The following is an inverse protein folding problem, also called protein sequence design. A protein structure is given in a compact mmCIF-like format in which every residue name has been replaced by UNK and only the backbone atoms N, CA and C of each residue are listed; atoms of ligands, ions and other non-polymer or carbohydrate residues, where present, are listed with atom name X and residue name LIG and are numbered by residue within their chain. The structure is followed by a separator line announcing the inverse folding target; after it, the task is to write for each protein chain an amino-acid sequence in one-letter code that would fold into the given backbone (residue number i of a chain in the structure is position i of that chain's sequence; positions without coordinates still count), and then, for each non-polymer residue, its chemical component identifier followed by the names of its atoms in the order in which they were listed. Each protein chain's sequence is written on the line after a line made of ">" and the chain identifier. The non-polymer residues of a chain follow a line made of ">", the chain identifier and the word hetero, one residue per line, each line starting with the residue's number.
data_IF_915223903082
#
_entry.id   IF_915223903082
#
_cell.length_a   1.000
_cell.length_b   1.000
_cell.length_c   1.000
_cell.angle_alpha   90.00
_cell.angle_beta   90.00
_cell.angle_gamma   90.00
#
_symmetry.space_group_name_H-M   'P 1'
#
loop_
_entity.id
_entity.type
_entity.pdbx_description
1 polymer ?
#
# COMPACT_ATOMS: atom_id res chain seq x y z
N UNK A 1 -9.28 1.57 14.89
CA UNK A 1 -9.02 0.37 14.14
C UNK A 1 -8.67 0.73 12.52
N UNK A 2 -9.74 1.17 12.36
CA UNK A 2 -9.29 1.91 10.77
C UNK A 2 -7.96 2.87 10.44
N UNK A 3 -7.84 3.96 11.33
CA UNK A 3 -7.04 5.04 11.31
C UNK A 3 -5.42 4.13 11.85
N UNK A 4 -5.50 2.91 12.04
CA UNK A 4 -4.41 2.45 12.75
C UNK A 4 -3.97 1.57 11.07
N UNK A 5 -5.03 0.93 10.51
CA UNK A 5 -4.48 0.65 9.17
C UNK A 5 -4.09 1.63 8.04
N UNK A 6 -4.91 2.24 7.83
CA UNK A 6 -4.58 3.63 7.12
C UNK A 6 -3.32 3.90 7.43
N UNK A 7 -3.04 4.04 8.32
CA UNK A 7 -1.70 4.77 8.91
C UNK A 7 -0.35 3.77 8.89
N UNK A 8 -0.63 2.51 8.61
CA UNK A 8 0.60 1.18 8.64
C UNK A 8 0.39 1.69 6.76
N UNK A 9 -0.80 1.37 5.78
CA UNK A 9 -0.39 1.18 4.86
C UNK A 9 0.08 2.61 4.15
N UNK A 10 -0.01 3.93 4.51
CA UNK A 10 -0.11 4.92 4.17
C UNK A 10 1.85 5.26 4.12
N UNK A 11 2.23 5.04 5.38
CA UNK A 11 3.70 4.36 5.93
C UNK A 11 4.62 3.68 4.62
N UNK A 12 3.77 2.21 4.48
CA UNK A 12 4.52 1.20 3.30
C UNK A 12 4.34 2.00 2.37
N UNK A 13 3.16 2.70 1.51
CA UNK A 13 3.22 3.19 0.51
C UNK A 13 4.56 4.56 0.14
N UNK A 14 4.75 5.37 0.88
CA UNK A 14 5.23 6.24 1.72
C UNK A 14 6.55 6.01 1.27
N UNK A 15 7.11 4.84 2.29
CA UNK A 15 8.25 4.01 2.51
C UNK A 15 8.64 3.61 0.75
N UNK A 16 7.82 3.15 -0.43
CA UNK A 16 7.74 2.48 -1.32
C UNK A 16 7.75 4.03 -2.43
N UNK A 17 7.15 4.84 -2.00
CA UNK A 17 7.02 6.04 -2.70
C UNK A 17 8.41 7.17 -2.93
N UNK A 18 8.95 6.71 -1.45
CA UNK A 18 10.70 7.29 -1.93
C UNK A 18 11.84 6.98 -2.47
N UNK A 19 11.39 5.45 -2.67
CA UNK A 19 12.29 5.01 -3.95
C UNK A 19 12.12 5.34 -5.11
N UNK A 20 10.87 5.91 -5.79
CA UNK A 20 10.61 6.53 -6.96
C UNK A 20 11.10 7.89 -6.88
N UNK A 21 10.26 8.60 -6.44
CA UNK A 21 10.35 10.23 -5.87
C UNK A 21 10.35 10.68 -4.88
N UNK A 22 11.52 11.95 -4.57
CA UNK A 22 11.61 12.69 -3.61
C UNK A 22 10.86 13.18 -3.06
N UNK A 23 10.78 13.32 -1.80
CA UNK A 23 9.56 13.16 -0.43
C UNK A 23 9.53 14.42 -0.46
N UNK A 24 10.98 15.92 -0.51
CA UNK A 24 10.42 16.72 -1.52
C UNK A 24 9.59 17.70 -2.56
N UNK A 25 9.43 16.71 -3.02
CA UNK A 25 8.66 16.68 -4.61
C UNK A 25 7.02 17.01 -4.51
N UNK A 26 6.57 17.74 -5.02
CA UNK A 26 5.08 18.40 -4.85
C UNK A 26 4.44 17.07 -5.56
N UNK A 27 4.86 16.02 -6.04
CA UNK A 27 4.02 15.15 -6.56
C UNK A 27 4.05 13.90 -5.92
N UNK A 28 4.83 13.88 -4.46
CA UNK A 28 5.00 12.46 -3.98
C UNK A 28 4.31 12.38 -2.66
N UNK A 29 3.06 13.15 -2.62
CA UNK A 29 2.00 12.37 -2.08
C UNK A 29 1.08 12.27 -3.36
N UNK A 30 1.00 12.49 -4.43
CA UNK A 30 0.07 11.32 -5.51
C UNK A 30 0.60 10.37 -5.44
N UNK A 31 2.05 10.17 -5.60
CA UNK A 31 2.70 8.68 -6.05
C UNK A 31 2.24 7.71 -4.83
N UNK A 32 2.61 8.45 -3.34
CA UNK A 32 2.42 8.41 -2.31
C UNK A 32 0.89 6.87 -2.58
N UNK A 33 0.32 8.03 -2.65
CA UNK A 33 -1.41 7.46 -2.40
C UNK A 33 -1.37 6.21 -4.12
N UNK A 34 -1.03 6.81 -5.32
CA UNK A 34 -0.81 5.54 -5.99
C UNK A 34 -0.56 4.43 -5.49
N UNK A 35 0.71 4.30 -4.63
CA UNK A 35 1.94 2.83 -4.50
C UNK A 35 0.67 2.69 -2.93
N UNK A 36 0.06 3.32 -1.93
CA UNK A 36 -0.38 3.11 -1.15
C UNK A 36 -1.78 1.56 -1.89
N UNK A 37 -2.44 2.49 -2.94
CA UNK A 37 -3.46 1.69 -3.52
C UNK A 37 -3.16 0.45 -3.90
N UNK A 38 -1.79 0.38 -4.41
CA UNK A 38 -1.38 -0.69 -5.46
C UNK A 38 -0.57 -1.85 -4.00
N UNK A 39 -0.23 -1.61 -2.88
CA UNK A 39 0.01 -2.44 -2.04
C UNK A 39 -1.41 -2.66 -1.28
N UNK A 40 -2.33 -1.91 -1.26
CA UNK A 40 -3.97 -2.39 -0.69
C UNK A 40 -4.29 -3.56 -1.81
N UNK A 41 -4.10 -3.62 -3.14
CA UNK A 41 -4.85 -4.30 -4.13
C UNK A 41 -3.96 -5.67 -4.20
N UNK A 42 -2.44 -5.68 -3.28
CA UNK A 42 -1.76 -6.61 -3.45
C UNK A 42 -2.27 -7.42 -1.96
N UNK A 43 -2.31 -6.83 -1.24
CA UNK A 43 -2.81 -7.33 0.18
C UNK A 43 -4.02 -8.26 0.03
N UNK A 44 -5.55 -7.57 -0.29
CA UNK A 44 -6.62 -8.16 -0.59
C UNK A 44 -5.74 -9.69 -1.25
N UNK A 45 -5.25 -9.30 -2.60
CA UNK A 45 -5.38 -10.58 -3.23
C UNK A 45 -4.39 -11.35 -2.64
N UNK A 46 -2.49 -11.22 -2.31
CA UNK A 46 -2.94 -12.64 -1.29
C UNK A 46 -3.76 -12.78 -0.16
N UNK A 47 -4.45 -12.30 0.57
CA UNK A 47 -5.73 -12.73 1.61
C UNK A 47 -6.53 -13.78 0.66
N UNK A 48 -6.98 -13.50 -0.64
CA UNK A 48 -8.45 -14.25 -1.22
C UNK A 48 -7.10 -15.43 -1.99
N UNK A 49 -5.98 -15.05 -2.48
CA UNK A 49 -5.35 -16.43 -2.82
C UNK A 49 -5.35 -17.65 -1.59
N UNK A 50 -4.61 -16.93 -0.51
CA UNK A 50 -4.31 -17.89 0.54
C UNK A 50 -6.09 -18.29 0.82
N UNK A 51 -7.12 -17.66 1.17
CA UNK A 51 -8.01 -18.33 1.13
C UNK A 51 -8.19 -19.23 0.34
N UNK A 52 -8.64 -18.86 -0.53
CA UNK A 52 -8.50 -19.66 -2.00
C UNK A 52 -8.09 -21.29 -1.99
N UNK A 53 -6.80 -21.21 -1.82
CA UNK A 53 -5.69 -22.44 -1.45
C UNK A 53 -5.47 -23.22 -0.20
N UNK A 54 -6.49 -22.42 0.54
CA UNK A 54 -7.02 -23.24 2.10
C UNK A 54 -7.99 -23.82 2.20
N UNK A 55 -9.32 -23.07 1.39
CA UNK A 55 -10.27 -24.07 0.43
C UNK A 55 -10.67 -25.21 0.20
N UNK A 56 -9.20 -25.73 -0.31
CA UNK A 56 -8.86 -26.90 -1.32
C UNK A 56 -8.20 -28.08 -0.42
#
# INVERSE_FOLDING_TARGET
>A
MINLAVRILLAVGGAVAALFVAEDSPNFGVVQGMLSTVVLVCVIGIIVLWRWKKDE
#
